data_IF_250140302374
#
_entry.id   IF_250140302374
#
_cell.length_a   1.000
_cell.length_b   1.000
_cell.length_c   1.000
_cell.angle_alpha   90.00
_cell.angle_beta   90.00
_cell.angle_gamma   90.00
#
_symmetry.space_group_name_H-M   'P 1'
#
loop_
_entity.id
_entity.type
_entity.pdbx_description
1 polymer ?
#
# COMPACT_ATOMS: atom_id res chain seq x y z
N UNK A 1 -62.80 6.23 53.54
CA UNK A 1 -64.43 5.94 53.14
C UNK A 1 -65.21 6.02 54.42
N UNK A 2 -66.46 6.97 54.29
CA UNK A 2 -67.56 6.55 55.54
C UNK A 2 -68.06 5.62 55.14
N UNK A 3 -68.15 4.70 56.25
CA UNK A 3 -69.38 3.44 56.09
C UNK A 3 -70.60 4.13 56.29
N UNK A 4 -71.25 3.81 55.37
CA UNK A 4 -72.67 4.34 54.91
C UNK A 4 -73.80 3.00 56.66
N UNK A 5 -73.54 3.41 57.94
CA UNK A 5 -74.23 2.99 58.80
C UNK A 5 -75.73 2.95 58.81
N UNK A 6 -76.10 1.65 58.19
CA UNK A 6 -77.63 1.86 58.42
C UNK A 6 -78.35 1.95 59.70
N UNK A 7 -78.82 3.04 59.52
CA UNK A 7 -79.95 3.11 60.63
C UNK A 7 -81.14 2.29 61.11
N UNK A 8 -80.68 0.54 61.39
CA UNK A 8 -82.01 -0.31 61.74
C UNK A 8 -82.71 -0.11 62.57
N UNK A 9 -82.45 0.67 63.69
CA UNK A 9 -83.55 1.41 64.33
C UNK A 9 -85.10 2.21 63.65
N UNK A 10 -84.23 3.60 62.66
CA UNK A 10 -84.90 4.03 62.35
C UNK A 10 -85.81 3.23 60.77
N UNK A 11 -85.28 2.00 60.11
CA UNK A 11 -85.72 1.57 59.49
C UNK A 11 -86.70 0.71 59.88
N UNK A 12 -86.77 0.30 61.17
CA UNK A 12 -88.09 -0.29 61.53
C UNK A 12 -88.96 0.43 62.50
N UNK A 13 -88.33 1.65 62.18
CA UNK A 13 -89.64 2.88 63.06
C UNK A 13 -90.35 3.29 61.91
N UNK A 14 -89.40 3.55 60.59
CA UNK A 14 -90.24 3.66 59.16
C UNK A 14 -91.97 2.39 59.02
N UNK A 15 -91.32 1.30 59.14
CA UNK A 15 -92.20 0.06 59.12
C UNK A 15 -92.87 0.16 59.78
N UNK A 16 -92.72 0.30 60.93
CA UNK A 16 -94.07 0.58 62.34
C UNK A 16 -94.78 1.67 62.03
N UNK A 17 -94.27 2.40 61.07
CA UNK A 17 -95.39 3.98 60.95
C UNK A 17 -95.65 3.21 59.45
N UNK A 18 -95.64 2.51 58.86
CA UNK A 18 -96.41 2.15 57.64
C UNK A 18 -97.83 1.17 57.99
N UNK A 19 -97.32 0.77 59.22
CA UNK A 19 -98.42 -0.28 59.80
C UNK A 19 -98.10 -1.71 60.09
N UNK A 20 -96.94 -2.12 59.35
CA UNK A 20 -96.40 -3.37 60.21
C UNK A 20 -96.16 -3.30 61.55
N UNK A 21 -96.91 -4.26 61.88
CA UNK A 21 -96.62 -4.83 63.46
C UNK A 21 -95.30 -4.76 64.13
N UNK A 22 -94.96 -4.37 65.46
CA UNK A 22 -94.28 -4.18 65.85
C UNK A 22 -92.84 -5.20 65.77
N UNK A 23 -93.43 -6.74 65.82
CA UNK A 23 -92.52 -7.84 65.70
C UNK A 23 -92.05 -8.05 64.80
N UNK A 24 -92.84 -8.01 63.62
CA UNK A 24 -92.32 -7.89 62.08
C UNK A 24 -91.74 -6.95 61.79
N UNK A 25 -91.75 -5.79 62.01
CA UNK A 25 -90.65 -4.96 61.41
C UNK A 25 -89.61 -4.49 62.11
N UNK A 26 -89.23 -5.47 63.45
CA UNK A 26 -88.17 -5.92 63.81
C UNK A 26 -87.23 -6.70 63.44
N UNK A 27 -88.09 -7.82 62.79
CA UNK A 27 -87.66 -9.15 62.05
C UNK A 27 -87.42 -8.65 60.51
N UNK A 28 -87.45 -7.99 60.37
CA UNK A 28 -87.68 -7.65 58.72
C UNK A 28 -86.14 -6.43 58.72
N UNK A 29 -86.35 -5.58 59.64
CA UNK A 29 -84.85 -4.98 60.22
C UNK A 29 -83.62 -5.57 60.24
N UNK A 30 -84.20 -6.22 61.26
CA UNK A 30 -82.52 -7.28 61.44
C UNK A 30 -82.49 -8.54 60.26
N UNK A 31 -83.44 -9.33 59.30
CA UNK A 31 -82.79 -9.62 58.75
C UNK A 31 -82.31 -9.20 56.99
N UNK A 32 -82.86 -8.09 57.19
CA UNK A 32 -81.84 -6.83 56.20
C UNK A 32 -80.14 -6.23 56.73
N UNK A 33 -80.25 -6.09 57.98
CA UNK A 33 -79.04 -6.18 58.81
C UNK A 33 -78.11 -7.29 58.32
N UNK A 34 -78.58 -8.42 58.64
CA UNK A 34 -78.02 -9.62 58.67
C UNK A 34 -77.16 -10.05 56.87
N UNK A 35 -78.69 -9.48 56.16
CA UNK A 35 -78.22 -9.87 54.62
C UNK A 35 -77.04 -8.55 54.00
N UNK A 36 -77.24 -7.45 54.73
CA UNK A 36 -76.26 -6.51 54.04
C UNK A 36 -74.83 -6.63 54.69
N UNK A 37 -74.79 -7.32 56.47
CA UNK A 37 -73.61 -7.34 57.18
C UNK A 37 -72.78 -8.81 56.00
N UNK A 38 -73.76 -9.89 55.81
CA UNK A 38 -72.73 -10.65 55.15
C UNK A 38 -72.74 -10.49 53.42
N UNK A 39 -73.22 -9.60 52.91
CA UNK A 39 -73.10 -9.64 50.97
C UNK A 39 -72.23 -8.08 50.93
N UNK A 40 -72.02 -7.49 51.50
CA UNK A 40 -71.74 -6.12 51.52
C UNK A 40 -69.84 -6.72 51.84
N UNK A 41 -68.94 -6.14 50.38
CA UNK A 41 -67.51 -5.32 51.35
C UNK A 41 -67.37 -4.90 52.16
N UNK A 42 -66.53 -5.39 53.65
CA UNK A 42 -66.06 -4.64 54.38
C UNK A 42 -65.07 -3.94 54.43
N UNK A 43 -64.68 -2.41 55.29
CA UNK A 43 -63.77 -2.13 55.25
C UNK A 43 -62.53 -2.92 55.22
N UNK A 44 -62.19 -4.12 56.08
CA UNK A 44 -61.27 -4.65 56.49
C UNK A 44 -60.50 -5.62 55.02
N UNK A 45 -61.89 -5.93 54.16
CA UNK A 45 -61.39 -6.58 52.63
C UNK A 45 -61.08 -5.39 51.95
N UNK A 46 -60.79 -4.10 51.88
CA UNK A 46 -60.71 -3.43 51.72
C UNK A 46 -59.37 -3.37 51.27
N UNK A 47 -59.14 -3.26 53.12
CA UNK A 47 -57.49 -2.97 53.84
C UNK A 47 -57.17 -4.11 53.16
N UNK A 48 -57.18 -5.41 53.91
CA UNK A 48 -56.05 -6.60 53.20
C UNK A 48 -56.27 -6.73 51.71
N UNK A 49 -56.94 -6.34 50.91
CA UNK A 49 -56.76 -5.70 49.16
C UNK A 49 -55.63 -4.69 49.30
N UNK A 50 -55.49 -3.67 49.70
CA UNK A 50 -54.54 -2.91 49.76
C UNK A 50 -52.96 -3.22 50.38
N UNK A 51 -52.81 -3.95 51.22
CA UNK A 51 -51.89 -4.79 51.80
C UNK A 51 -51.58 -5.34 50.61
N UNK A 52 -52.21 -6.27 50.39
CA UNK A 52 -51.72 -7.27 49.45
C UNK A 52 -51.39 -6.32 47.66
N UNK A 53 -51.74 -5.34 47.50
CA UNK A 53 -51.02 -4.71 46.30
C UNK A 53 -50.00 -3.82 46.99
N UNK A 54 -50.00 -3.37 48.24
CA UNK A 54 -48.87 -3.09 48.79
C UNK A 54 -47.80 -4.10 48.43
N UNK A 55 -47.69 -5.16 48.60
CA UNK A 55 -47.10 -6.12 48.93
C UNK A 55 -46.71 -6.54 47.20
N UNK A 56 -47.52 -6.57 46.69
CA UNK A 56 -47.38 -7.20 45.11
C UNK A 56 -46.53 -5.96 44.40
N UNK A 57 -46.69 -4.67 44.60
CA UNK A 57 -45.48 -3.46 44.32
C UNK A 57 -44.38 -3.10 44.69
N UNK A 58 -44.21 -3.58 46.45
CA UNK A 58 -43.11 -3.72 46.59
C UNK A 58 -42.27 -5.20 46.03
N UNK A 59 -42.66 -5.77 45.97
CA UNK A 59 -41.86 -6.94 45.57
C UNK A 59 -41.72 -6.91 43.51
N UNK A 60 -42.50 -6.36 43.20
CA UNK A 60 -42.19 -5.80 41.49
C UNK A 60 -40.71 -4.49 41.66
N UNK A 61 -41.47 -3.74 42.45
CA UNK A 61 -39.68 -2.67 42.75
C UNK A 61 -38.67 -3.03 43.11
N UNK A 62 -38.67 -4.16 43.91
CA UNK A 62 -37.35 -4.73 44.31
C UNK A 62 -37.05 -5.74 43.02
N UNK A 63 -37.95 -6.49 42.09
CA UNK A 63 -38.03 -7.18 40.89
C UNK A 63 -36.79 -6.55 39.99
N UNK A 64 -37.75 -5.33 39.40
CA UNK A 64 -37.36 -4.97 38.68
C UNK A 64 -35.54 -3.70 38.58
N UNK A 65 -35.72 -3.24 40.33
CA UNK A 65 -34.62 -2.81 40.65
C UNK A 65 -33.05 -4.28 40.58
N UNK A 66 -33.56 -5.30 40.69
CA UNK A 66 -32.64 -6.62 40.65
C UNK A 66 -32.46 -6.47 39.04
N UNK A 67 -33.07 -6.56 38.33
CA UNK A 67 -33.17 -6.88 37.26
C UNK A 67 -32.08 -5.62 36.29
N UNK A 68 -32.61 -4.55 36.91
CA UNK A 68 -31.56 -3.08 36.64
C UNK A 68 -30.37 -3.31 37.04
N UNK A 69 -30.06 -3.62 38.39
CA UNK A 69 -28.75 -4.15 39.06
C UNK A 69 -27.52 -5.03 38.16
N UNK A 70 -28.49 -6.41 37.26
CA UNK A 70 -27.83 -7.15 36.37
C UNK A 70 -27.26 -6.49 34.81
N UNK A 71 -28.54 -5.78 34.35
CA UNK A 71 -27.97 -5.32 32.81
C UNK A 71 -26.77 -4.37 33.28
N UNK A 72 -26.92 -3.42 34.19
CA UNK A 72 -25.85 -2.76 34.82
C UNK A 72 -24.48 -3.37 34.66
N UNK A 73 -24.40 -4.47 35.71
CA UNK A 73 -23.23 -5.16 35.70
C UNK A 73 -22.72 -6.02 34.25
N UNK A 74 -24.23 -6.21 33.40
CA UNK A 74 -23.99 -7.17 32.20
C UNK A 74 -23.27 -5.92 30.87
N UNK A 75 -23.72 -4.74 30.89
CA UNK A 75 -22.75 -3.29 30.41
C UNK A 75 -21.35 -3.28 30.69
N UNK A 76 -21.47 -3.16 31.63
CA UNK A 76 -19.95 -3.05 32.64
C UNK A 76 -19.25 -4.09 32.11
N UNK A 77 -19.40 -5.04 32.18
CA UNK A 77 -18.23 -6.19 31.61
C UNK A 77 -18.21 -6.48 30.07
N UNK A 78 -19.44 -6.29 29.15
CA UNK A 78 -19.31 -5.90 27.98
C UNK A 78 -18.59 -5.02 27.67
N UNK A 79 -18.73 -3.50 28.18
CA UNK A 79 -17.67 -2.53 27.83
C UNK A 79 -16.50 -2.95 28.25
N UNK A 80 -16.49 -3.13 29.16
CA UNK A 80 -14.55 -3.85 29.50
C UNK A 80 -14.20 -4.80 28.66
N UNK A 81 -14.67 -5.60 27.99
CA UNK A 81 -13.96 -6.66 27.19
C UNK A 81 -13.96 -6.24 26.25
N UNK A 82 -14.82 -5.24 25.59
CA UNK A 82 -14.61 -4.43 24.36
C UNK A 82 -13.20 -3.40 24.47
N UNK A 83 -13.38 -2.56 25.49
CA UNK A 83 -12.27 -1.86 25.39
C UNK A 83 -10.64 -2.60 25.71
N UNK A 84 -10.73 -3.98 26.32
CA UNK A 84 -9.66 -4.91 26.23
C UNK A 84 -9.45 -5.14 25.00
N UNK A 85 -10.25 -5.76 24.29
CA UNK A 85 -9.92 -5.92 22.66
C UNK A 85 -9.69 -4.38 21.95
N UNK A 86 -10.17 -3.26 22.10
CA UNK A 86 -9.87 -2.82 21.50
C UNK A 86 -8.25 -2.33 21.73
N UNK A 87 -7.94 -2.11 22.94
CA UNK A 87 -6.66 -2.13 23.68
C UNK A 87 -5.42 -3.29 22.75
N UNK A 88 -5.88 -4.45 22.55
CA UNK A 88 -5.41 -5.57 22.09
C UNK A 88 -5.22 -5.29 20.17
N UNK A 89 -5.76 -4.86 19.65
CA UNK A 89 -5.86 -4.73 18.25
C UNK A 89 -5.32 -3.44 18.02
N UNK A 90 -4.96 -2.10 18.98
CA UNK A 90 -4.28 -1.10 18.59
C UNK A 90 -2.53 -1.40 19.04
N UNK A 91 -2.56 -2.54 20.32
CA UNK A 91 -1.22 -2.30 20.45
C UNK A 91 -0.25 -3.90 19.41
N UNK A 92 -1.66 -4.60 18.28
CA UNK A 92 -0.79 -5.49 17.69
C UNK A 92 -0.42 -4.90 16.34
N UNK A 93 -1.31 -3.25 15.83
CA UNK A 93 -1.30 -2.77 14.70
C UNK A 93 0.20 -2.14 15.17
N UNK A 94 0.42 -1.23 16.31
CA UNK A 94 1.48 -0.47 16.81
C UNK A 94 2.88 -1.64 16.97
N UNK A 95 3.03 -2.99 16.68
CA UNK A 95 3.92 -3.92 16.46
C UNK A 95 3.96 -4.43 15.04
N UNK A 96 3.04 -4.30 14.48
CA UNK A 96 2.81 -4.05 12.97
C UNK A 96 3.92 -2.95 12.20
N UNK A 97 3.18 -1.96 12.16
CA UNK A 97 4.17 -1.07 12.01
C UNK A 97 5.46 -0.86 12.31
N UNK A 98 5.48 -0.97 13.47
CA UNK A 98 6.95 -1.03 13.93
C UNK A 98 7.86 -2.34 13.38
N UNK A 99 7.60 -3.21 12.73
CA UNK A 99 7.89 -4.08 12.13
C UNK A 99 8.21 -3.65 10.14
N UNK A 100 7.08 -3.26 10.16
CA UNK A 100 7.71 -2.27 8.94
C UNK A 100 8.18 -0.90 8.70
N UNK A 101 8.61 -0.19 9.52
CA UNK A 101 9.71 0.68 9.59
C UNK A 101 10.75 0.13 9.82
N UNK A 102 10.50 -0.83 10.88
CA UNK A 102 12.34 -1.34 10.89
C UNK A 102 12.52 -2.12 9.49
N UNK A 103 12.03 -2.56 8.51
CA UNK A 103 11.89 -3.39 7.40
C UNK A 103 12.19 -2.25 6.40
N UNK A 104 11.70 -1.06 6.13
CA UNK A 104 11.73 0.67 5.57
C UNK A 104 13.08 0.58 5.81
N UNK A 105 13.65 0.68 7.11
CA UNK A 105 14.97 0.77 7.94
C UNK A 105 16.04 -0.03 6.72
N UNK A 106 15.98 -0.85 6.56
CA UNK A 106 17.16 -2.17 6.14
C UNK A 106 17.03 -1.94 4.91
N UNK A 107 15.80 -1.67 3.84
CA UNK A 107 15.36 -1.35 2.50
C UNK A 107 16.57 -0.17 2.41
N UNK A 108 16.42 0.60 3.56
CA UNK A 108 16.84 2.27 3.27
C UNK A 108 18.72 1.81 3.07
N UNK A 109 19.18 1.58 3.66
CA UNK A 109 20.16 0.65 4.09
C UNK A 109 21.18 0.30 2.99
N UNK A 110 20.08 -0.75 2.36
CA UNK A 110 20.86 -1.59 1.07
C UNK A 110 21.08 -0.21 0.22
N UNK A 111 19.87 0.52 -0.01
CA UNK A 111 19.80 1.09 -0.97
C UNK A 111 21.15 2.46 -0.88
N UNK A 112 21.47 2.58 0.32
CA UNK A 112 22.56 3.77 0.61
C UNK A 112 23.72 2.59 0.23
N UNK A 113 23.86 1.57 0.36
CA UNK A 113 25.06 0.79 0.09
C UNK A 113 25.10 0.57 -1.61
N UNK A 114 24.26 0.30 -2.07
CA UNK A 114 24.25 0.25 -3.37
C UNK A 114 24.51 1.44 -4.62
N UNK A 115 23.70 2.63 -3.43
CA UNK A 115 24.56 4.06 -4.16
C UNK A 115 25.79 4.38 -3.89
N UNK A 116 26.37 4.22 -3.20
CA UNK A 116 27.92 3.80 -2.97
C UNK A 116 28.70 3.17 -3.79
N UNK A 117 28.22 1.56 -3.83
CA UNK A 117 29.05 0.78 -5.56
C UNK A 117 28.96 1.51 -6.35
N UNK A 118 27.92 2.11 -6.46
CA UNK A 118 27.78 2.65 -7.88
C UNK A 118 27.98 3.44 -8.44
N UNK A 119 28.56 4.80 -7.12
CA UNK A 119 29.24 6.10 -7.16
C UNK A 119 31.45 5.66 -7.44
N UNK A 120 31.23 4.49 -6.96
CA UNK A 120 32.51 4.26 -6.25
C UNK A 120 33.24 3.49 -8.18
N UNK A 121 31.60 2.52 -8.97
CA UNK A 121 31.99 2.36 -10.23
C UNK A 121 31.73 3.28 -11.09
N UNK A 122 31.31 4.56 -11.08
CA UNK A 122 30.95 5.73 -11.74
C UNK A 122 32.57 6.58 -11.61
N UNK A 123 33.03 6.60 -10.60
CA UNK A 123 34.55 7.49 -10.15
C UNK A 123 35.57 6.33 -11.06
N UNK A 124 35.48 5.30 -10.90
CA UNK A 124 36.72 4.12 -11.92
C UNK A 124 36.53 4.13 -13.06
N UNK A 125 34.91 4.36 -13.61
CA UNK A 125 35.14 4.50 -15.21
C UNK A 125 35.58 6.13 -15.61
N UNK A 126 35.39 6.84 -14.56
CA UNK A 126 36.24 8.17 -15.00
C UNK A 126 37.83 7.93 -15.34
N UNK A 127 38.43 7.40 -14.10
CA UNK A 127 39.59 7.25 -13.95
C UNK A 127 39.98 6.29 -15.51
N UNK A 128 39.32 5.37 -15.66
CA UNK A 128 40.01 5.03 -16.61
C UNK A 128 39.83 5.41 -18.03
N UNK A 129 38.43 6.10 -18.25
CA UNK A 129 38.29 7.37 -19.51
C UNK A 129 39.81 8.46 -19.64
N UNK A 130 40.25 8.72 -18.37
CA UNK A 130 41.30 9.62 -18.57
C UNK A 130 42.58 9.01 -19.07
N UNK A 131 42.83 7.80 -18.33
CA UNK A 131 43.74 6.61 -18.98
C UNK A 131 43.97 6.83 -20.13
N UNK A 132 42.74 6.77 -20.59
CA UNK A 132 42.03 6.68 -22.40
C UNK A 132 42.95 7.55 -22.56
N UNK A 133 42.25 8.97 -22.67
CA UNK A 133 42.31 9.73 -23.16
C UNK A 133 44.03 10.29 -22.78
N UNK A 134 45.21 10.22 -22.04
CA UNK A 134 46.50 10.48 -22.13
C UNK A 134 46.92 8.91 -22.98
N UNK A 135 46.25 7.79 -22.88
CA UNK A 135 47.13 7.05 -24.24
C UNK A 135 46.78 7.12 -25.67
N UNK A 136 45.39 8.17 -25.75
CA UNK A 136 45.69 9.12 -27.19
C UNK A 136 46.45 9.63 -27.10
N UNK A 137 46.47 10.75 -26.30
CA UNK A 137 47.61 12.17 -26.35
C UNK A 137 48.81 11.09 -26.89
N UNK A 138 49.37 10.72 -26.46
CA UNK A 138 50.74 9.54 -26.59
C UNK A 138 50.90 9.47 -28.03
N UNK A 139 49.46 8.36 -28.54
CA UNK A 139 49.39 8.23 -30.24
C UNK A 139 49.59 9.22 -30.54
N UNK A 140 48.96 10.61 -30.57
CA UNK A 140 48.98 11.29 -31.57
C UNK A 140 50.27 11.96 -31.52
N UNK A 141 51.17 12.53 -30.58
CA UNK A 141 52.32 13.10 -30.73
C UNK A 141 53.36 11.85 -31.13
N UNK A 142 53.30 10.81 -31.16
CA UNK A 142 53.80 9.50 -31.84
C UNK A 142 53.68 9.56 -33.10
N UNK A 143 52.45 9.56 -33.98
CA UNK A 143 51.61 9.89 -35.07
C UNK A 143 52.25 11.35 -35.61
N UNK A 144 52.56 12.32 -35.10
CA UNK A 144 53.19 13.77 -35.47
C UNK A 144 54.86 13.49 -35.82
N UNK A 145 55.38 12.53 -35.11
CA UNK A 145 56.99 12.51 -34.95
C UNK A 145 57.17 11.24 -36.64
N UNK A 146 56.30 10.64 -36.49
CA UNK A 146 56.29 9.94 -37.58
C UNK A 146 55.85 10.39 -38.94
N UNK A 147 55.24 11.38 -38.96
CA UNK A 147 54.36 12.66 -40.08
C UNK A 147 55.77 13.06 -40.18
N UNK A 148 56.29 14.02 -39.57
CA UNK A 148 57.94 14.81 -39.44
C UNK A 148 58.99 13.99 -40.03
N UNK A 149 58.82 12.71 -39.70
CA UNK A 149 60.44 11.91 -39.80
C UNK A 149 59.22 11.11 -41.83
N UNK A 150 58.66 11.16 -42.58
CA UNK A 150 58.42 10.86 -43.39
C UNK A 150 58.43 12.23 -44.44
N UNK A 151 58.32 13.61 -43.80
CA UNK A 151 58.09 14.58 -44.14
C UNK A 151 59.90 15.35 -44.57
N UNK A 152 61.02 14.15 -43.91
CA UNK A 152 62.14 14.98 -44.10
C UNK A 152 62.45 13.95 -44.79
N UNK A 153 61.75 11.99 -44.99
CA UNK A 153 62.62 11.76 -45.98
C UNK A 153 62.17 11.77 -47.52
N UNK A 154 60.89 12.45 -47.42
CA UNK A 154 60.32 12.89 -48.42
C UNK A 154 61.28 13.80 -49.10
N UNK A 155 61.99 14.95 -48.80
CA UNK A 155 62.68 16.05 -49.03
C UNK A 155 63.91 15.59 -49.36
N UNK A 156 64.79 14.28 -48.57
CA UNK A 156 65.46 13.62 -49.30
C UNK A 156 65.59 12.85 -50.75
N UNK A 157 64.94 12.38 -50.57
CA UNK A 157 63.88 11.49 -51.91
C UNK A 157 64.14 12.55 -52.66
N UNK A 158 63.23 14.02 -52.65
CA UNK A 158 63.32 15.02 -53.47
C UNK A 158 64.49 15.66 -54.14
N UNK A 159 65.79 15.36 -53.49
CA UNK A 159 66.95 15.99 -53.63
C UNK A 159 67.69 15.45 -54.15
N UNK A 160 67.73 13.60 -54.01
CA UNK A 160 68.37 12.70 -54.47
C UNK A 160 67.73 12.11 -56.20
N UNK A 161 66.38 12.18 -55.99
CA UNK A 161 65.92 12.55 -57.78
C UNK A 161 66.37 13.53 -58.38
N UNK A 162 66.42 15.22 -57.52
CA UNK A 162 66.82 16.16 -58.50
C UNK A 162 68.33 16.04 -59.41
N UNK A 163 69.22 15.96 -58.10
CA UNK A 163 71.17 15.46 -58.64
C UNK A 163 70.83 14.28 -59.45
N UNK A 164 70.14 12.92 -59.57
CA UNK A 164 70.11 12.09 -60.43
C UNK A 164 69.69 12.85 -61.92
N UNK A 165 68.71 13.46 -61.86
CA UNK A 165 68.24 13.94 -63.13
C UNK A 165 69.45 15.16 -63.52
N UNK A 166 69.67 15.99 -62.95
CA UNK A 166 70.87 16.62 -63.35
C UNK A 166 72.02 16.14 -63.51
N UNK A 167 72.66 15.14 -63.19
CA UNK A 167 73.87 14.51 -63.50
C UNK A 167 73.38 13.62 -64.78
N UNK A 168 72.19 13.11 -65.07
CA UNK A 168 71.98 12.61 -66.43
C UNK A 168 71.89 13.83 -67.49
N UNK A 169 71.46 14.76 -67.13
CA UNK A 169 71.52 15.56 -67.90
C UNK A 169 72.66 16.37 -68.08
N UNK A 170 73.81 16.07 -67.46
CA UNK A 170 75.22 16.44 -67.83
C UNK A 170 76.54 15.54 -68.25
N UNK A 171 75.30 14.11 -67.96
CA UNK A 171 76.29 13.01 -68.48
C UNK A 171 75.66 12.79 -70.25
N UNK A 172 74.39 13.39 -70.75
CA UNK A 172 73.81 13.34 -72.23
C UNK A 172 74.82 13.84 -73.55
N UNK A 173 75.70 15.19 -72.63
CA UNK A 173 76.33 15.94 -73.42
C UNK A 173 77.79 15.50 -73.48
N UNK A 174 78.30 14.33 -73.25
CA UNK A 174 80.07 13.98 -73.75
C UNK A 174 79.69 13.32 -74.60
N UNK A 175 80.20 12.99 -75.90
CA UNK A 175 80.01 12.40 -76.87
C UNK A 175 81.18 11.18 -77.27
N UNK A 176 80.12 9.77 -77.24
CA UNK A 176 81.20 8.97 -77.54
C UNK A 176 80.76 7.89 -78.58
N UNK A 177 81.44 7.48 -79.88
CA UNK A 177 81.32 7.19 -81.19
C UNK A 177 81.37 5.75 -81.32
N UNK A 178 80.22 5.47 -82.42
CA UNK A 178 79.87 4.15 -83.52
C UNK A 178 80.11 2.67 -82.87
N UNK A 179 79.14 1.97 -82.94
CA UNK A 179 79.20 1.21 -83.93
C UNK A 179 78.49 -0.48 -83.01
N UNK A 180 77.75 -1.28 -83.57
CA UNK A 180 76.79 -1.86 -84.66
C UNK A 180 76.02 -3.00 -84.52
N UNK A 181 75.07 -3.03 -85.65
CA UNK A 181 74.36 -4.28 -85.83
C UNK A 181 72.88 -5.06 -85.17
N UNK A 182 72.13 -4.80 -85.62
CA UNK A 182 70.79 -5.55 -85.76
C UNK A 182 70.74 -6.81 -86.02
N UNK A 183 69.27 -7.76 -85.63
CA UNK A 183 67.87 -7.92 -85.98
C UNK A 183 66.97 -8.58 -85.24
N UNK A 184 65.80 -7.99 -85.10
CA UNK A 184 65.08 -8.58 -85.49
C UNK A 184 64.23 -10.16 -84.67
N UNK A 185 62.94 -10.54 -83.70
CA UNK A 185 62.26 -10.93 -84.46
C UNK A 185 61.39 -10.93 -83.10
N UNK A 186 59.97 -11.04 -82.84
CA UNK A 186 59.19 -10.67 -83.60
C UNK A 186 57.71 -11.27 -82.36
N UNK A 187 56.42 -10.79 -82.99
CA UNK A 187 55.10 -10.98 -82.35
C UNK A 187 54.79 -11.18 -80.74
N UNK A 188 53.79 -10.98 -80.44
CA UNK A 188 52.12 -10.69 -80.82
C UNK A 188 51.67 -10.20 -79.88
N UNK A 189 50.73 -9.36 -79.91
CA UNK A 189 49.82 -8.75 -79.64
C UNK A 189 48.44 -9.71 -78.98
N UNK A 190 48.54 -9.83 -77.65
CA UNK A 190 46.63 -10.36 -76.72
C UNK A 190 46.82 -9.79 -75.98
N UNK A 191 45.48 -9.38 -75.13
CA UNK A 191 44.84 -9.04 -74.40
C UNK A 191 43.81 -10.19 -74.07
N UNK A 192 43.83 -10.48 -72.41
CA UNK A 192 41.70 -10.90 -71.93
C UNK A 192 41.99 -9.72 -71.15
N UNK A 193 40.68 -9.18 -71.49
CA UNK A 193 39.30 -9.42 -70.93
C UNK A 193 38.82 -9.74 -70.13
N UNK A 194 38.03 -9.54 -69.18
CA UNK A 194 37.51 -9.20 -67.61
C UNK A 194 36.46 -10.63 -67.34
N UNK A 195 36.76 -10.75 -66.04
CA UNK A 195 35.94 -11.33 -65.38
C UNK A 195 34.88 -10.49 -63.96
N UNK A 196 33.66 -10.31 -63.98
CA UNK A 196 32.83 -10.00 -62.96
C UNK A 196 31.87 -10.88 -62.85
N UNK A 197 31.67 -11.46 -61.78
CA UNK A 197 30.61 -11.75 -61.16
C UNK A 197 30.29 -11.61 -59.40
N UNK A 198 29.36 -11.00 -59.03
CA UNK A 198 27.88 -11.43 -59.01
C UNK A 198 27.86 -12.94 -58.02
N UNK A 199 27.61 -12.63 -57.09
CA UNK A 199 25.91 -11.99 -56.32
C UNK A 199 26.49 -11.65 -55.41
N UNK A 200 24.81 -10.91 -54.73
CA UNK A 200 24.67 -11.24 -52.97
C UNK A 200 23.73 -11.68 -52.48
N UNK A 201 23.86 -12.38 -51.19
CA UNK A 201 22.18 -13.32 -50.37
C UNK A 201 23.23 -12.52 -49.25
N UNK A 202 22.23 -11.52 -48.41
CA UNK A 202 20.49 -11.25 -47.56
C UNK A 202 20.98 -11.37 -46.39
N UNK A 203 20.19 -10.59 -45.51
CA UNK A 203 19.79 -10.27 -43.94
C UNK A 203 19.49 -11.68 -42.97
N UNK A 204 19.34 -11.63 -42.14
CA UNK A 204 18.81 -11.34 -41.13
C UNK A 204 18.83 -11.57 -39.57
N UNK A 205 18.30 -10.64 -38.54
CA UNK A 205 18.37 -10.83 -37.15
C UNK A 205 19.48 -11.02 -36.47
N UNK A 206 19.18 -9.98 -35.60
CA UNK A 206 19.56 -9.95 -33.98
C UNK A 206 17.92 -10.03 -33.68
N UNK A 207 17.52 -10.29 -32.49
CA UNK A 207 18.12 -10.89 -30.89
C UNK A 207 17.65 -11.88 -30.11
N UNK A 208 17.82 -12.80 -29.13
CA UNK A 208 17.35 -13.43 -28.10
C UNK A 208 18.42 -13.26 -26.63
N UNK A 209 18.39 -13.30 -25.90
CA UNK A 209 17.10 -12.40 -24.70
C UNK A 209 17.83 -12.35 -23.19
#
# INVERSE_FOLDING_TARGET
MTATVIDTLRYADRLKQAGVAPGQAEGMSRALNDELTEGLVTRKDLDDAVAGLKGDLDDAVAGLKGDLDDAVAGLKGDLGDAVAGLKGDLNDAVVDLKGDIDGLGNRIDVLETKFDSKFDGVDARFEAMDVKFEAMDVKFEAMDVKFDALSSQSKYVFLVLALIAGLGLYNATAPHFLGKSVPADGSSLVAPTALTKGNPANAASTPGS
#
